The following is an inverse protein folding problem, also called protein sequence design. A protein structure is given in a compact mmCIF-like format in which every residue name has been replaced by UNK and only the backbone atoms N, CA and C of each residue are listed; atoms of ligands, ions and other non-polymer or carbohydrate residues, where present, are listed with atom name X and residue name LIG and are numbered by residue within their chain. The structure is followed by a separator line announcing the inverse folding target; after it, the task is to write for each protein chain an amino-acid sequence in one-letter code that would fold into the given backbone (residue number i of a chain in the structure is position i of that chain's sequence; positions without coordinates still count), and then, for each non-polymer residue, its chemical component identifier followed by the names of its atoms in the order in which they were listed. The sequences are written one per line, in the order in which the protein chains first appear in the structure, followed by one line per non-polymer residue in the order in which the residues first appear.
data_IF_161766508974
#
_entry.id   IF_161766508974
#
_cell.length_a   1.000
_cell.length_b   1.000
_cell.length_c   1.000
_cell.angle_alpha   90.00
_cell.angle_beta   90.00
_cell.angle_gamma   90.00
#
_symmetry.space_group_name_H-M   'P 1'
#
loop_
_entity.id
_entity.type
_entity.pdbx_description
1 polymer ?
#
# COMPACT_ATOMS: atom_id res chain seq x y z
N UNK A 1 -7.97 7.29 -16.41
CA UNK A 1 -7.78 8.77 -15.65
C UNK A 1 -6.35 8.75 -14.39
N UNK A 2 -5.10 9.37 -14.49
CA UNK A 2 -4.52 8.76 -12.94
C UNK A 2 -4.98 9.21 -11.90
N UNK A 3 -4.76 8.93 -10.86
CA UNK A 3 -5.33 8.88 -9.46
C UNK A 3 -4.63 10.80 -9.27
N UNK A 4 -5.30 11.40 -8.25
CA UNK A 4 -5.03 12.75 -7.56
C UNK A 4 -3.71 12.59 -7.15
N UNK A 5 -2.96 13.36 -7.18
CA UNK A 5 -1.19 13.79 -6.69
C UNK A 5 -0.66 12.46 -6.97
N UNK A 6 -0.78 11.84 -8.33
CA UNK A 6 0.24 10.54 -8.62
C UNK A 6 1.54 11.47 -9.66
N UNK A 7 2.74 10.31 -9.39
CA UNK A 7 3.97 10.88 -9.61
C UNK A 7 4.37 9.63 -10.28
N UNK A 8 5.27 10.09 -11.50
CA UNK A 8 5.73 9.10 -12.13
C UNK A 8 7.25 9.22 -12.26
N UNK A 9 7.97 8.24 -11.29
CA UNK A 9 9.56 8.45 -11.46
C UNK A 9 10.39 7.92 -12.29
N UNK A 10 11.23 8.54 -13.38
CA UNK A 10 11.89 7.63 -14.34
C UNK A 10 13.25 7.64 -13.64
N UNK A 11 13.88 6.83 -13.64
CA UNK A 11 15.25 6.17 -13.27
C UNK A 11 16.16 5.64 -14.63
N UNK A 12 17.13 6.22 -15.33
CA UNK A 12 17.64 5.87 -16.05
C UNK A 12 18.78 6.59 -16.54
N UNK A 13 20.19 6.00 -17.02
CA UNK A 13 21.31 6.36 -17.31
C UNK A 13 21.69 7.39 -18.46
N UNK A 14 20.99 6.75 -19.19
CA UNK A 14 20.73 7.12 -20.79
C UNK A 14 19.87 8.45 -20.93
N UNK A 15 20.58 9.34 -20.95
CA UNK A 15 19.76 10.78 -21.46
C UNK A 15 18.93 10.85 -22.21
N UNK A 16 18.76 9.63 -23.46
CA UNK A 16 18.07 9.85 -24.52
C UNK A 16 16.76 9.55 -24.22
N UNK A 17 17.00 7.79 -23.38
CA UNK A 17 15.72 7.20 -22.98
C UNK A 17 15.53 8.22 -22.06
N UNK A 18 15.71 9.02 -20.87
CA UNK A 18 14.95 9.95 -19.93
C UNK A 18 14.08 10.46 -20.80
N UNK A 19 14.90 11.42 -21.94
CA UNK A 19 13.79 12.60 -22.50
C UNK A 19 12.63 12.20 -23.35
N UNK A 20 13.26 11.01 -24.06
CA UNK A 20 12.03 10.07 -24.71
C UNK A 20 10.75 9.75 -23.86
N UNK A 21 11.25 9.30 -22.29
CA UNK A 21 10.02 8.02 -21.74
C UNK A 21 9.35 10.08 -21.23
N UNK A 22 9.81 10.58 -20.69
CA UNK A 22 9.65 11.57 -19.68
C UNK A 22 8.54 12.43 -20.89
N UNK A 23 8.86 12.83 -22.37
CA UNK A 23 7.76 13.09 -23.15
C UNK A 23 6.80 12.57 -23.46
N UNK A 24 6.55 11.01 -23.29
CA UNK A 24 5.53 10.30 -23.45
C UNK A 24 4.68 10.39 -22.40
N UNK A 25 5.41 9.98 -21.36
CA UNK A 25 4.49 10.48 -19.70
C UNK A 25 3.98 11.82 -20.04
N UNK A 26 4.46 13.05 -20.55
CA UNK A 26 3.56 14.05 -19.75
C UNK A 26 2.70 14.28 -21.27
N UNK A 27 3.21 13.29 -22.44
CA UNK A 27 1.60 13.82 -23.63
C UNK A 27 0.84 12.52 -23.07
N UNK A 28 0.81 11.55 -22.41
CA UNK A 28 -0.22 11.01 -21.91
C UNK A 28 -1.05 11.29 -20.41
N UNK A 29 -0.70 12.45 -20.19
CA UNK A 29 -1.24 13.55 -18.85
C UNK A 29 -0.36 12.92 -17.58
N UNK A 30 0.30 12.08 -17.47
CA UNK A 30 1.34 12.08 -16.27
C UNK A 30 2.14 13.19 -15.64
N UNK A 31 2.53 13.76 -14.33
CA UNK A 31 3.72 14.35 -13.85
C UNK A 31 4.74 13.19 -13.59
N UNK A 32 5.90 13.39 -13.96
CA UNK A 32 6.87 12.89 -13.89
C UNK A 32 8.28 13.89 -13.48
N UNK A 33 9.11 12.86 -12.61
CA UNK A 33 10.51 13.48 -12.43
C UNK A 33 11.69 12.59 -12.68
N UNK A 34 12.45 13.06 -13.55
CA UNK A 34 13.51 11.77 -14.22
C UNK A 34 14.60 12.38 -13.56
N UNK A 35 15.25 10.79 -13.26
CA UNK A 35 16.84 11.14 -12.38
C UNK A 35 17.96 10.38 -13.20
N UNK A 36 18.84 10.73 -13.33
CA UNK A 36 20.36 9.86 -13.87
C UNK A 36 21.10 9.25 -12.83
N UNK A 37 20.58 8.85 -11.76
CA UNK A 37 20.90 7.45 -10.79
C UNK A 37 19.85 7.37 -9.72
N UNK A 38 20.07 6.03 -8.91
CA UNK A 38 19.28 5.52 -8.12
C UNK A 38 19.65 6.32 -6.93
N UNK A 39 20.78 6.71 -6.56
CA UNK A 39 21.38 7.74 -5.92
C UNK A 39 20.36 8.83 -5.20
N UNK A 40 20.76 9.91 -6.74
CA UNK A 40 19.86 11.06 -6.56
C UNK A 40 17.94 10.86 -6.46
N UNK A 41 17.41 9.74 -7.23
CA UNK A 41 16.02 9.57 -6.60
C UNK A 41 16.15 9.01 -4.67
N UNK A 42 17.23 8.26 -4.34
CA UNK A 42 16.74 8.07 -3.10
C UNK A 42 17.56 9.52 -2.27
N UNK A 43 18.19 10.46 -2.23
CA UNK A 43 18.22 11.66 -1.74
C UNK A 43 17.08 12.36 -1.72
N UNK A 44 16.20 12.35 -2.57
CA UNK A 44 14.87 13.27 -2.66
C UNK A 44 14.39 13.11 -1.59
N UNK A 45 13.20 14.15 -1.15
CA UNK A 45 12.26 14.27 -0.24
C UNK A 45 10.73 12.83 -0.87
N UNK A 46 10.00 12.04 0.36
CA UNK A 46 9.64 10.98 -0.27
C UNK A 46 8.36 11.75 -0.38
N UNK A 47 7.65 11.44 -1.89
CA UNK A 47 6.12 11.60 -2.27
C UNK A 47 5.11 10.96 -1.70
N UNK A 48 4.20 11.88 -1.13
CA UNK A 48 3.12 11.65 -0.11
C UNK A 48 1.71 11.31 -1.13
N UNK A 49 2.18 10.58 -2.12
CA UNK A 49 0.86 10.25 -3.48
C UNK A 49 1.48 9.10 -3.87
N UNK A 50 0.23 8.33 -4.25
CA UNK A 50 0.67 7.44 -5.18
C UNK A 50 1.69 7.62 -6.52
N UNK A 51 2.50 6.51 -6.12
CA UNK A 51 3.58 6.75 -6.97
C UNK A 51 3.91 5.25 -7.94
N UNK A 52 4.55 5.84 -9.12
CA UNK A 52 5.47 4.57 -10.35
C UNK A 52 6.43 4.75 -10.10
N UNK A 53 8.01 3.83 -10.15
CA UNK A 53 8.94 3.73 -10.20
C UNK A 53 9.61 3.04 -11.77
N UNK A 54 9.99 3.32 -12.97
CA UNK A 54 10.20 3.20 -14.19
C UNK A 54 11.78 3.53 -13.82
N UNK A 55 12.64 2.15 -14.41
CA UNK A 55 13.68 2.13 -13.63
C UNK A 55 14.38 1.10 -14.55
N UNK A 56 15.38 1.44 -14.93
CA UNK A 56 17.02 0.55 -15.56
C UNK A 56 17.33 0.02 -15.02
N UNK A 57 17.22 -1.42 -15.42
CA UNK A 57 17.94 -2.52 -14.61
C UNK A 57 19.50 -2.21 -14.18
N UNK A 58 19.98 -1.96 -15.59
CA UNK A 58 21.57 -1.81 -15.42
C UNK A 58 22.18 -0.23 -15.48
N UNK A 59 22.78 0.05 -14.63
CA UNK A 59 23.18 1.80 -14.11
C UNK A 59 24.25 1.54 -13.36
N UNK A 60 25.25 2.57 -13.15
CA UNK A 60 26.34 2.73 -12.44
C UNK A 60 25.95 3.18 -10.68
N UNK A 61 26.79 2.45 -10.27
CA UNK A 61 26.46 2.27 -8.87
C UNK A 61 25.46 1.34 -8.53
N UNK A 62 24.00 1.78 -7.66
CA UNK A 62 23.13 1.23 -7.39
C UNK A 62 22.04 1.01 -8.79
N UNK A 63 22.36 -0.39 -9.07
CA UNK A 63 21.24 -0.33 -9.91
C UNK A 63 19.51 -0.77 -9.47
N UNK A 64 18.85 -1.28 -11.06
CA UNK A 64 17.87 -1.44 -10.32
C UNK A 64 16.86 -2.19 -9.51
N UNK A 65 18.15 -3.32 -9.54
CA UNK A 65 17.58 -4.62 -8.17
C UNK A 65 17.69 -4.16 -7.15
N UNK A 66 19.20 -3.89 -7.07
CA UNK A 66 19.65 -2.98 -5.41
C UNK A 66 18.44 -1.72 -5.16
N UNK A 67 18.10 -1.09 -6.19
CA UNK A 67 17.31 0.33 -5.78
C UNK A 67 15.73 -0.77 -5.29
N UNK A 68 15.48 -1.70 -5.83
CA UNK A 68 13.96 -2.58 -5.50
C UNK A 68 14.46 -2.96 -4.12
N UNK A 69 15.57 -3.69 -3.18
CA UNK A 69 15.98 -4.14 -2.55
C UNK A 69 15.82 -3.43 -0.98
N UNK A 70 16.56 -2.23 -1.74
CA UNK A 70 16.82 -0.87 -0.91
C UNK A 70 15.19 0.25 -0.06
N UNK A 71 13.97 -0.21 -1.29
CA UNK A 71 12.79 0.64 -1.16
C UNK A 71 11.99 -0.21 -0.70
N UNK A 72 12.64 -1.88 -0.65
CA UNK A 72 11.33 -2.45 0.45
C UNK A 72 12.24 -2.61 1.91
N UNK A 73 13.41 -2.66 1.78
CA UNK A 73 14.01 -2.67 3.29
C UNK A 73 13.69 -1.12 3.84
N UNK A 74 13.48 -0.13 3.41
CA UNK A 74 13.21 1.33 3.39
C UNK A 74 11.23 1.29 3.94
N UNK A 75 10.46 0.30 3.32
CA UNK A 75 9.28 -0.10 3.27
C UNK A 75 8.45 1.32 2.45
N UNK A 76 9.49 2.05 1.19
CA UNK A 76 8.86 2.46 0.50
C UNK A 76 7.53 2.11 -0.27
N UNK A 77 6.78 3.06 -0.64
CA UNK A 77 5.49 2.11 -1.29
C UNK A 77 5.35 2.57 -2.91
N UNK A 78 6.70 3.23 -3.43
CA UNK A 78 6.68 3.39 -5.06
C UNK A 78 6.19 2.14 -4.89
N UNK A 79 5.65 1.66 -6.55
CA UNK A 79 5.57 0.34 -7.66
C UNK A 79 6.45 0.75 -8.62
N UNK A 80 7.41 -0.31 -8.66
CA UNK A 80 8.09 -0.43 -9.91
C UNK A 80 8.10 -0.96 -11.08
N UNK A 81 8.59 -0.63 -12.13
CA UNK A 81 7.99 -1.02 -13.53
C UNK A 81 9.89 -1.39 -13.59
N UNK A 82 10.09 -2.07 -14.59
CA UNK A 82 11.54 -2.28 -14.71
C UNK A 82 11.36 -2.14 -16.43
N UNK A 83 12.61 -1.34 -17.01
CA UNK A 83 12.78 -1.02 -18.34
C UNK A 83 14.63 -2.13 -18.16
N UNK A 84 14.98 -2.82 -19.25
CA UNK A 84 16.22 -3.27 -19.78
C UNK A 84 16.41 -3.79 -21.41
N UNK A 85 17.76 -3.17 -21.36
CA UNK A 85 18.19 -3.42 -23.08
C UNK A 85 19.03 -5.17 -22.53
N UNK A 86 18.91 -5.71 -21.48
CA UNK A 86 19.88 -7.06 -21.56
C UNK A 86 18.79 -7.59 -19.98
N UNK A 87 18.22 -7.72 -20.16
CA UNK A 87 17.07 -8.68 -18.86
C UNK A 87 17.33 -10.05 -19.10
N UNK A 88 17.04 -10.92 -18.49
CA UNK A 88 17.19 -12.22 -18.28
C UNK A 88 15.93 -12.57 -17.92
N UNK A 89 15.79 -14.31 -17.75
CA UNK A 89 14.47 -14.67 -17.48
C UNK A 89 14.69 -14.73 -16.15
N UNK A 90 16.11 -15.17 -15.60
CA UNK A 90 16.24 -15.09 -13.62
C UNK A 90 15.77 -13.48 -13.24
N UNK A 91 16.24 -12.54 -13.74
CA UNK A 91 16.53 -10.99 -13.04
C UNK A 91 14.77 -10.78 -13.04
N UNK A 92 13.95 -11.02 -14.86
CA UNK A 92 12.97 -10.91 -14.28
C UNK A 92 12.02 -11.57 -13.58
N UNK A 93 12.27 -12.70 -12.93
CA UNK A 93 11.26 -13.91 -12.27
C UNK A 93 11.95 -13.21 -10.71
N UNK A 94 12.69 -12.78 -10.54
CA UNK A 94 13.18 -12.48 -9.16
C UNK A 94 12.71 -10.68 -9.28
N UNK A 95 12.97 -9.70 -10.33
CA UNK A 95 11.90 -8.82 -9.44
C UNK A 95 10.36 -8.65 -9.43
N UNK A 96 9.90 -9.69 -10.47
CA UNK A 96 8.59 -9.94 -9.57
C UNK A 96 8.48 -10.88 -8.74
N UNK A 97 8.55 -11.30 -8.25
CA UNK A 97 8.86 -12.05 -6.99
C UNK A 97 9.07 -11.25 -6.18
N UNK A 98 10.26 -10.39 -6.12
CA UNK A 98 10.13 -9.23 -5.18
C UNK A 98 8.77 -7.89 -4.77
N UNK A 99 7.97 -7.96 -5.65
CA UNK A 99 6.52 -7.67 -5.94
C UNK A 99 6.67 -6.14 -7.19
N UNK A 100 7.63 -6.22 -8.15
CA UNK A 100 7.86 -5.24 -9.02
C UNK A 100 6.09 -5.54 -9.85
N UNK A 101 5.78 -4.34 -10.69
CA UNK A 101 4.61 -4.34 -11.46
C UNK A 101 4.83 -4.72 -12.59
N UNK A 102 5.87 -4.79 -13.37
CA UNK A 102 6.22 -5.67 -14.75
C UNK A 102 7.56 -5.19 -14.90
N UNK A 103 8.18 -5.90 -15.93
CA UNK A 103 9.37 -6.03 -16.36
C UNK A 103 9.72 -6.03 -18.08
N UNK A 104 10.12 -4.43 -18.61
CA UNK A 104 9.82 -4.60 -20.12
C UNK A 104 11.40 -4.68 -20.91
N UNK A 105 11.51 -5.47 -21.59
CA UNK A 105 12.80 -4.83 -22.86
C UNK A 105 12.49 -4.44 -23.57
N UNK A 106 14.21 -2.92 -23.98
CA UNK A 106 14.11 -2.28 -24.60
C UNK A 106 14.63 -3.13 -25.86
N UNK A 107 13.90 -2.56 -27.44
CA UNK A 107 12.84 -1.44 -27.50
C UNK A 107 11.44 -1.98 -26.71
N UNK A 108 10.78 -1.16 -26.23
CA UNK A 108 9.19 -1.21 -25.52
C UNK A 108 8.41 -0.37 -26.73
N UNK A 109 7.08 -0.81 -26.72
CA UNK A 109 6.04 -0.10 -27.40
C UNK A 109 5.45 1.21 -26.25
N UNK A 110 5.28 2.27 -26.51
CA UNK A 110 4.32 2.73 -25.80
C UNK A 110 3.24 3.00 -25.01
N UNK A 111 2.47 1.79 -25.58
CA UNK A 111 1.38 1.44 -25.22
C UNK A 111 1.72 0.67 -23.98
N UNK A 112 2.29 0.20 -23.89
CA UNK A 112 3.16 -1.20 -23.04
C UNK A 112 3.69 -0.66 -21.77
N UNK A 113 4.62 0.09 -21.98
CA UNK A 113 4.92 1.42 -20.78
C UNK A 113 3.65 1.96 -20.08
N UNK A 114 2.84 2.47 -20.84
CA UNK A 114 1.60 3.63 -20.52
C UNK A 114 0.88 2.38 -19.47
N UNK A 115 0.62 1.20 -20.05
CA UNK A 115 -0.34 0.27 -19.30
C UNK A 115 0.44 -0.22 -18.11
N UNK A 116 1.35 -0.32 -17.76
CA UNK A 116 2.69 -0.84 -16.90
C UNK A 116 2.42 0.45 -15.48
N UNK A 117 2.45 1.24 -16.17
CA UNK A 117 2.40 2.84 -15.41
C UNK A 117 0.94 3.04 -14.83
N UNK A 118 0.04 2.57 -15.77
CA UNK A 118 -1.39 2.54 -15.25
C UNK A 118 -1.42 1.70 -13.86
N UNK A 119 -1.39 0.10 -14.24
CA UNK A 119 -1.83 -0.51 -13.37
C UNK A 119 -0.37 0.19 -12.23
N UNK A 120 0.74 0.15 -12.06
CA UNK A 120 1.49 0.69 -11.10
C UNK A 120 0.86 1.74 -10.65
N UNK A 121 0.46 3.02 -11.16
CA UNK A 121 -0.12 3.96 -10.01
C UNK A 121 -1.49 3.56 -9.67
N UNK A 122 -2.50 2.34 -10.03
CA UNK A 122 -3.59 2.09 -9.74
C UNK A 122 -3.40 0.96 -8.08
N UNK A 123 -2.35 0.14 -8.43
CA UNK A 123 -2.20 -0.38 -6.89
C UNK A 123 -1.57 0.64 -6.20
N UNK A 124 -0.57 1.47 -6.01
CA UNK A 124 -0.13 2.63 -5.26
C UNK A 124 -1.15 3.04 -4.33
N UNK A 125 -2.47 3.26 -5.59
CA UNK A 125 -3.58 4.39 -4.80
C UNK A 125 -4.19 3.39 -3.71
N UNK A 126 -4.58 1.67 -3.92
CA UNK A 126 -5.27 1.16 -3.39
C UNK A 126 -4.53 0.86 -2.39
N UNK A 127 -3.17 0.45 -2.44
CA UNK A 127 -2.20 0.32 -0.77
C UNK A 127 -2.64 1.48 -0.35
N UNK A 128 -2.63 2.50 -0.59
CA UNK A 128 -2.38 3.63 0.34
C UNK A 128 -3.37 3.87 0.86
N UNK A 129 -5.08 3.54 0.11
CA UNK A 129 -5.96 3.70 0.58
C UNK A 129 -6.18 2.59 1.78
N UNK A 130 -5.85 0.97 1.63
CA UNK A 130 -5.74 0.33 2.77
C UNK A 130 -5.33 0.54 4.01
N UNK A 131 -3.96 1.70 3.69
CA UNK A 131 -3.18 1.97 5.21
C UNK A 131 -3.71 3.04 4.89
N UNK A 132 -4.53 3.58 4.80
CA UNK A 132 -5.47 4.41 5.41
C UNK A 132 -6.59 4.34 6.08
N UNK A 133 -7.38 3.29 5.86
CA UNK A 133 -8.51 2.98 6.66
C UNK A 133 -7.95 1.73 7.56
N UNK A 134 -7.03 1.28 7.63
CA UNK A 134 -6.31 0.09 8.55
C UNK A 134 -6.01 1.48 9.83
N UNK A 135 -5.31 2.57 9.28
CA UNK A 135 -4.53 3.34 10.66
C UNK A 135 -6.12 4.02 10.96
N UNK A 136 -7.24 4.52 10.50
CA UNK A 136 -8.04 4.62 10.63
C UNK A 136 -8.98 4.52 11.53
N UNK A 137 -9.24 2.58 11.35
CA UNK A 137 -9.30 1.46 11.97
C UNK A 137 -9.16 1.27 13.38
N UNK A 138 -7.90 1.44 13.39
CA UNK A 138 -7.02 1.14 15.02
C UNK A 138 -7.51 2.81 15.75
N UNK A 139 -7.36 3.77 15.28
CA UNK A 139 -7.35 5.05 15.36
C UNK A 139 -8.87 4.82 16.72
N UNK A 140 -10.43 4.02 15.72
CA UNK A 140 -11.16 4.21 16.57
C UNK A 140 -11.15 3.69 17.51
N UNK A 141 -10.20 2.17 17.58
CA UNK A 141 -10.42 1.08 18.46
C UNK A 141 -9.67 1.33 19.57
N UNK A 142 -8.78 2.68 19.43
CA UNK A 142 -7.90 3.10 20.59
C UNK A 142 -9.03 3.82 21.36
N UNK A 143 -9.90 4.05 21.01
CA UNK A 143 -10.87 5.04 22.13
C UNK A 143 -12.13 4.20 22.96
N UNK A 144 -11.66 2.84 23.11
CA UNK A 144 -12.27 1.76 23.74
C UNK A 144 -11.61 1.65 24.71
N UNK A 145 -11.91 1.77 26.03
CA UNK A 145 -11.10 1.37 27.54
C UNK A 145 -11.35 -0.09 27.35
N UNK A 146 -10.02 -0.65 28.38
CA UNK A 146 -9.84 -2.29 28.08
C UNK A 146 -10.80 -2.95 28.19
N UNK A 147 -11.86 -2.46 29.15
CA UNK A 147 -12.98 -2.78 29.71
C UNK A 147 -14.03 -3.58 28.22
N UNK A 148 -14.13 -2.48 27.55
CA UNK A 148 -14.91 -2.17 26.39
C UNK A 148 -14.45 -2.95 24.68
N UNK A 149 -13.05 -3.04 25.09
CA UNK A 149 -12.50 -3.61 24.09
C UNK A 149 -12.47 -5.20 24.37
N UNK A 150 -12.25 -5.60 25.45
CA UNK A 150 -12.46 -7.37 26.05
C UNK A 150 -14.55 -7.50 25.43
N UNK A 151 -14.94 -6.82 26.36
CA UNK A 151 -16.11 -7.29 25.06
C UNK A 151 -16.33 -7.20 24.17
N UNK A 152 -15.94 -5.92 23.17
CA UNK A 152 -15.99 -6.66 21.61
C UNK A 152 -15.18 -7.40 20.97
N UNK A 153 -14.03 -7.44 21.61
CA UNK A 153 -13.71 -8.68 21.24
C UNK A 153 -14.43 -10.14 21.38
N UNK A 154 -15.26 -10.07 22.46
CA UNK A 154 -16.33 -11.48 22.58
C UNK A 154 -17.05 -11.09 21.84
N UNK A 155 -17.70 -10.03 21.35
CA UNK A 155 -19.21 -9.76 20.19
C UNK A 155 -18.30 -10.12 19.31
N UNK A 156 -17.33 -9.66 19.21
CA UNK A 156 -16.95 -10.27 17.25
C UNK A 156 -17.48 -11.83 17.00
N UNK A 157 -16.94 -12.80 17.93
CA UNK A 157 -17.47 -14.34 18.19
C UNK A 157 -18.23 -14.45 17.82
N UNK A 158 -19.29 -13.87 17.90
CA UNK A 158 -20.60 -13.69 17.68
C UNK A 158 -21.29 -14.37 19.11
N UNK A 159 -20.57 -14.48 20.50
CA UNK A 159 -21.30 -14.91 21.90
C UNK A 159 -22.41 -14.11 22.11
N UNK A 160 -23.31 -14.32 22.66
CA UNK A 160 -24.37 -13.78 23.31
C UNK A 160 -23.91 -13.31 24.75
N UNK A 161 -25.00 -12.02 25.23
CA UNK A 161 -24.50 -11.10 25.94
C UNK A 161 -24.46 -12.25 26.99
N UNK A 162 -25.36 -13.08 27.73
CA UNK A 162 -25.09 -14.20 28.83
C UNK A 162 -23.96 -14.85 28.45
N UNK A 163 -23.53 -15.24 27.92
CA UNK A 163 -21.75 -15.78 27.59
C UNK A 163 -20.95 -15.20 27.89
N UNK A 164 -21.06 -13.98 27.17
CA UNK A 164 -19.95 -12.69 27.64
C UNK A 164 -19.95 -12.65 29.26
N UNK A 165 -20.98 -12.67 29.70
CA UNK A 165 -21.23 -12.21 30.96
C UNK A 165 -20.48 -13.15 32.04
N UNK A 166 -21.34 -14.23 31.45
CA UNK A 166 -20.39 -15.72 32.43
C UNK A 166 -19.09 -15.91 31.97
N UNK A 167 -17.83 -14.95 31.43
CA UNK A 167 -17.00 -15.30 30.97
C UNK A 167 -16.00 -14.39 31.49
N UNK A 168 -16.29 -13.29 31.73
CA UNK A 168 -16.26 -12.06 31.91
C UNK A 168 -16.75 -11.84 33.69
N UNK A 169 -17.48 -13.08 34.22
CA UNK A 169 -17.21 -12.99 35.64
C UNK A 169 -18.35 -11.34 36.30
N UNK A 170 -19.01 -10.81 35.13
CA UNK A 170 -20.18 -10.34 35.31
C UNK A 170 -21.67 -9.98 35.19
N UNK A 171 -22.13 -9.33 35.38
CA UNK A 171 -23.81 -9.05 34.71
C UNK A 171 -23.93 -8.77 33.23
N UNK A 172 -25.21 -9.92 32.84
CA UNK A 172 -25.53 -9.87 31.54
C UNK A 172 -26.07 -8.32 31.63
N UNK A 173 -26.56 -7.78 32.42
CA UNK A 173 -27.34 -6.08 31.57
C UNK A 173 -25.36 -5.34 31.95
N UNK A 174 -24.95 -5.38 32.71
CA UNK A 174 -23.47 -4.78 32.29
C UNK A 174 -22.67 -5.09 31.30
N UNK A 175 -23.27 -5.92 30.89
CA UNK A 175 -22.58 -6.32 29.05
C UNK A 175 -23.12 -5.73 28.00
N UNK A 176 -24.61 -5.44 28.08
CA UNK A 176 -25.18 -4.46 27.06
C UNK A 176 -25.02 -3.34 27.29
N UNK A 177 -24.47 -2.53 28.81
CA UNK A 177 -24.22 -1.39 28.28
C UNK A 177 -22.64 -1.21 27.62
N UNK A 178 -21.84 -2.58 28.33
CA UNK A 178 -20.44 -2.28 27.64
C UNK A 178 -20.90 -2.12 25.71
N UNK A 179 -21.67 -2.95 25.29
CA UNK A 179 -21.67 -2.86 23.99
C UNK A 179 -22.51 -1.68 23.31
N UNK A 180 -23.55 -0.92 24.11
CA UNK A 180 -23.61 0.60 23.58
C UNK A 180 -22.97 1.74 23.57
N UNK A 181 -22.04 1.41 24.30
CA UNK A 181 -20.77 2.25 24.54
C UNK A 181 -19.83 1.82 24.08
N UNK A 182 -19.53 0.66 23.54
CA UNK A 182 -18.64 0.54 21.73
C UNK A 182 -19.32 1.17 20.88
N UNK A 183 -20.32 0.39 20.48
CA UNK A 183 -21.33 1.25 19.35
C UNK A 183 -21.11 2.44 19.25
N UNK A 184 -21.42 3.08 20.01
CA UNK A 184 -21.95 4.50 20.41
C UNK A 184 -20.59 4.83 19.81
N UNK A 185 -19.26 4.55 20.27
CA UNK A 185 -18.09 5.36 20.92
C UNK A 185 -17.44 5.26 19.12
N UNK A 186 -17.78 4.08 18.59
CA UNK A 186 -17.01 3.61 17.23
C UNK A 186 -18.18 3.85 16.44
N UNK A 187 -19.22 4.90 16.53
CA UNK A 187 -20.62 5.05 15.52
C UNK A 187 -20.85 4.39 14.53
N UNK A 188 -20.79 2.82 15.04
CA UNK A 188 -21.77 1.51 14.44
C UNK A 188 -22.84 1.50 14.92
N UNK A 189 -23.82 0.81 14.01
CA UNK A 189 -25.32 0.61 14.05
C UNK A 189 -25.11 -0.90 13.98
N UNK A 190 -24.22 -1.38 13.71
CA UNK A 190 -24.44 -3.23 13.52
C UNK A 190 -23.17 -4.11 13.89
N UNK A 191 -23.43 -4.98 14.58
CA UNK A 191 -21.99 -6.58 14.66
C UNK A 191 -21.73 -6.20 13.52
N UNK A 192 -22.02 -6.35 12.51
CA UNK A 192 -21.39 -6.77 10.96
C UNK A 192 -20.33 -5.44 10.99
N UNK A 193 -20.68 -4.64 10.98
CA UNK A 193 -19.98 -3.08 10.74
C UNK A 193 -18.44 -2.93 11.65
N UNK A 194 -19.21 -3.72 12.94
CA UNK A 194 -17.53 -3.73 13.99
C UNK A 194 -17.03 -4.31 13.87
N UNK A 195 -17.53 -6.12 13.14
CA UNK A 195 -16.68 -7.25 12.53
C UNK A 195 -15.67 -6.32 11.60
N UNK A 196 -16.08 -5.90 10.34
CA UNK A 196 -15.38 -5.11 8.93
C UNK A 196 -14.54 -4.24 9.77
N UNK A 197 -14.32 -3.59 10.74
CA UNK A 197 -13.66 -2.34 11.56
C UNK A 197 -12.89 -3.23 12.15
N UNK A 198 -12.71 -4.31 12.63
CA UNK A 198 -11.74 -5.18 13.55
C UNK A 198 -11.33 -5.76 12.44
N UNK A 199 -11.04 -6.38 11.27
CA UNK A 199 -10.90 -6.74 10.42
C UNK A 199 -9.70 -5.94 9.48
N UNK A 200 -10.15 -4.90 9.47
CA UNK A 200 -9.74 -3.82 8.59
C UNK A 200 -8.42 -3.35 9.67
N UNK A 201 -8.63 -3.02 11.05
CA UNK A 201 -7.39 -2.97 12.10
C UNK A 201 -6.37 -4.02 12.08
N UNK A 202 -7.17 -5.12 11.81
CA UNK A 202 -6.09 -6.10 11.76
C UNK A 202 -5.69 -6.53 13.18
N UNK A 203 -6.87 -6.31 13.94
CA UNK A 203 -6.55 -7.04 15.11
C UNK A 203 -6.97 -8.31 15.60
N UNK A 204 -6.54 -9.62 15.86
CA UNK A 204 -7.04 -10.75 16.02
C UNK A 204 -8.40 -10.99 17.09
N UNK A 205 -8.98 -11.81 16.79
CA UNK A 205 -10.32 -12.05 17.71
C UNK A 205 -9.57 -12.69 19.13
N UNK A 206 -9.75 -12.90 20.26
CA UNK A 206 -9.70 -13.35 21.48
C UNK A 206 -9.65 -15.13 20.51
N UNK A 207 -8.76 -15.96 20.82
CA UNK A 207 -10.00 -17.75 20.74
C UNK A 207 -10.03 -18.12 22.09
#
# INVERSE_FOLDING_TARGET
MSPANSLVFLIDDDSSVRRGVSRLLRSAGYNNEAFDSASDFLARDQHHGPACVIVDVRMPGINGMDLQALLIQRRREEQLVFITGHGNISMCAQAMKAGAIDFLPKPFRASELLECVERALARAAEQRRRGADKTEARRLLDLLTPREFEVMQLVITGKLNKQIAGELGTAEKTIKVHRGRVMKKLGLTSVAELVRLVETAHVAPVT
#
